data_IF_779851971356
#
_entry.id   IF_779851971356
#
_cell.length_a   1.000
_cell.length_b   1.000
_cell.length_c   1.000
_cell.angle_alpha   90.00
_cell.angle_beta   90.00
_cell.angle_gamma   90.00
#
_symmetry.space_group_name_H-M   'P 1'
#
loop_
_entity.id
_entity.type
_entity.pdbx_description
1 polymer ?
#
# COMPACT_ATOMS: atom_id res chain seq x y z
N UNK A 1 42.33 -26.41 86.34
CA UNK A 1 41.94 -26.80 85.76
C UNK A 1 42.21 -27.12 83.75
N UNK A 2 42.72 -28.04 83.38
CA UNK A 2 43.10 -28.52 82.27
C UNK A 2 42.73 -27.52 80.93
N UNK A 3 44.03 -27.07 79.72
CA UNK A 3 45.05 -27.94 79.32
C UNK A 3 44.93 -27.16 78.07
N UNK A 4 46.17 -26.33 77.86
CA UNK A 4 47.13 -26.45 76.31
C UNK A 4 46.65 -26.05 75.03
N UNK A 5 47.57 -25.30 74.06
CA UNK A 5 48.66 -25.28 74.22
C UNK A 5 48.78 -24.61 72.81
N UNK A 6 49.62 -23.86 72.58
CA UNK A 6 50.36 -22.77 71.27
C UNK A 6 50.25 -23.44 69.39
N UNK A 7 50.67 -22.76 68.53
CA UNK A 7 51.64 -22.96 67.63
C UNK A 7 51.23 -23.68 66.33
N UNK A 8 51.39 -23.73 64.94
CA UNK A 8 52.19 -23.08 63.98
C UNK A 8 52.08 -23.57 62.92
N UNK A 9 52.37 -22.37 61.75
CA UNK A 9 53.02 -22.96 60.52
C UNK A 9 52.02 -24.19 59.32
N UNK A 10 51.99 -23.61 58.18
CA UNK A 10 52.34 -24.42 56.72
C UNK A 10 52.07 -25.45 56.24
N UNK A 11 51.80 -25.41 54.97
CA UNK A 11 51.61 -26.35 54.02
C UNK A 11 50.83 -26.37 52.77
N UNK A 12 50.24 -25.80 51.72
CA UNK A 12 50.56 -26.44 50.37
C UNK A 12 50.76 -27.67 49.95
N UNK A 13 49.53 -27.76 49.02
CA UNK A 13 49.53 -29.16 48.43
C UNK A 13 47.74 -29.39 47.79
N UNK A 14 47.65 -28.63 46.78
CA UNK A 14 47.69 -29.61 45.25
C UNK A 14 46.80 -30.58 45.40
N UNK A 15 45.81 -30.42 44.17
CA UNK A 15 45.17 -31.19 43.01
C UNK A 15 43.74 -31.36 42.77
N UNK A 16 43.35 -31.04 41.74
CA UNK A 16 41.65 -30.96 41.20
C UNK A 16 41.85 -30.11 40.35
N UNK A 17 42.08 -31.24 38.65
CA UNK A 17 41.67 -30.41 37.71
C UNK A 17 40.56 -30.69 37.51
N UNK A 18 39.85 -29.05 36.57
CA UNK A 18 38.54 -29.46 35.91
C UNK A 18 38.39 -27.66 35.51
N UNK A 19 39.08 -28.39 33.70
CA UNK A 19 38.76 -27.46 32.83
C UNK A 19 37.16 -27.80 32.42
N UNK A 20 36.28 -26.46 32.48
CA UNK A 20 35.03 -26.38 31.33
C UNK A 20 35.17 -25.10 30.65
N UNK A 21 35.92 -25.17 29.22
CA UNK A 21 35.77 -24.27 28.40
C UNK A 21 33.94 -24.02 28.29
N UNK A 22 34.05 -22.97 28.52
CA UNK A 22 32.27 -22.59 28.18
C UNK A 22 31.88 -21.62 26.82
N UNK A 23 31.55 -22.37 26.00
CA UNK A 23 31.31 -21.78 24.30
C UNK A 23 30.63 -20.85 24.46
N UNK A 24 31.35 -19.68 23.73
CA UNK A 24 30.54 -18.47 22.84
C UNK A 24 29.44 -19.61 21.82
N UNK A 25 28.44 -19.50 22.51
CA UNK A 25 26.89 -20.38 21.86
C UNK A 25 26.64 -19.35 21.04
N UNK A 26 27.62 -18.52 19.65
CA UNK A 26 26.37 -17.76 19.05
C UNK A 26 25.31 -18.56 17.94
N UNK A 27 23.87 -17.79 18.74
CA UNK A 27 23.11 -18.44 18.24
C UNK A 27 22.95 -17.81 16.72
N UNK A 28 23.37 -18.66 15.80
CA UNK A 28 23.03 -18.04 14.22
C UNK A 28 21.30 -18.06 13.96
N UNK A 29 20.78 -17.36 14.58
CA UNK A 29 20.19 -17.33 13.91
C UNK A 29 19.71 -17.11 12.46
N UNK A 30 18.94 -17.91 11.61
CA UNK A 30 18.71 -17.72 10.24
C UNK A 30 18.06 -16.38 10.13
N UNK A 31 18.56 -15.81 9.67
CA UNK A 31 17.49 -14.35 8.68
C UNK A 31 16.73 -15.28 7.83
N UNK A 32 15.72 -15.27 8.17
CA UNK A 32 14.93 -15.29 7.21
C UNK A 32 13.79 -13.99 6.85
N UNK A 33 15.01 -13.70 6.01
CA UNK A 33 14.79 -11.83 5.48
C UNK A 33 13.91 -11.85 4.70
N UNK A 34 12.30 -11.41 5.01
CA UNK A 34 12.08 -10.67 4.50
C UNK A 34 11.42 -10.25 2.82
N UNK A 35 10.63 -11.57 2.43
CA UNK A 35 9.65 -11.69 1.21
C UNK A 35 8.47 -11.53 1.24
N UNK A 36 8.05 -11.98 2.77
CA UNK A 36 6.25 -11.34 2.97
C UNK A 36 5.97 -9.46 3.68
N UNK A 37 7.43 -9.83 4.38
CA UNK A 37 6.90 -8.16 4.76
C UNK A 37 7.26 -7.13 3.95
N UNK A 38 8.28 -7.48 3.18
CA UNK A 38 8.42 -6.27 2.08
C UNK A 38 6.83 -6.16 1.21
N UNK A 39 6.59 -7.20 0.50
CA UNK A 39 5.24 -7.22 -0.55
C UNK A 39 4.19 -6.55 0.36
N UNK A 40 3.65 -7.23 1.67
CA UNK A 40 2.86 -6.41 2.08
C UNK A 40 2.77 -5.30 2.26
N UNK A 41 4.20 -4.50 3.09
CA UNK A 41 4.44 -3.43 3.10
C UNK A 41 4.03 -2.45 1.89
N UNK A 42 4.34 -3.07 0.31
CA UNK A 42 4.32 -2.04 -0.79
C UNK A 42 2.89 -2.01 -0.79
N UNK A 43 2.36 -3.28 -0.90
CA UNK A 43 0.59 -3.05 -1.09
C UNK A 43 -0.22 -2.11 -0.28
N UNK A 44 0.61 -2.18 1.45
CA UNK A 44 0.28 -1.22 2.17
C UNK A 44 0.31 0.49 1.87
N UNK A 45 1.80 0.67 1.29
CA UNK A 45 2.22 1.92 0.40
C UNK A 45 1.22 2.14 -0.58
N UNK A 46 0.74 1.21 -1.30
CA UNK A 46 0.11 1.12 -2.82
C UNK A 46 -1.66 1.83 -2.14
N UNK A 47 -1.81 1.14 -1.07
CA UNK A 47 -3.89 1.36 -0.75
C UNK A 47 -3.30 2.83 -0.32
N UNK A 48 -2.19 3.59 0.49
CA UNK A 48 -2.09 4.39 0.65
C UNK A 48 -1.95 5.78 -0.36
N UNK A 49 -1.26 5.61 -0.77
CA UNK A 49 -0.87 6.53 -2.15
C UNK A 49 -2.28 6.71 -2.94
N UNK A 50 -2.96 5.42 -3.52
CA UNK A 50 -4.41 5.54 -4.09
C UNK A 50 -6.07 5.93 -3.54
N UNK A 51 -5.42 5.94 -1.71
CA UNK A 51 -6.35 7.16 -1.01
C UNK A 51 -6.07 8.60 -0.92
N UNK A 52 -4.55 8.76 -0.65
CA UNK A 52 -4.08 9.87 -0.76
C UNK A 52 -4.06 10.97 -1.69
N UNK A 53 -3.87 10.48 -3.36
CA UNK A 53 -3.69 10.99 -4.59
C UNK A 53 -5.29 11.12 -4.89
N UNK A 54 -6.08 10.66 -4.38
CA UNK A 54 -7.60 11.17 -4.66
C UNK A 54 -8.09 10.01 -5.88
N UNK A 55 -7.38 9.00 -5.82
CA UNK A 55 -7.88 8.20 -7.29
C UNK A 55 -9.54 7.80 -6.95
N UNK A 56 -10.00 7.81 -6.16
CA UNK A 56 -11.94 7.73 -5.84
C UNK A 56 -12.23 8.59 -6.41
N UNK A 57 -11.57 9.71 -6.43
CA UNK A 57 -12.72 10.89 -6.75
C UNK A 57 -13.25 10.84 -8.11
N UNK A 58 -12.27 10.62 -8.66
CA UNK A 58 -12.61 10.60 -10.55
C UNK A 58 -13.15 9.20 -10.60
N UNK A 59 -12.19 8.32 -10.34
CA UNK A 59 -12.20 6.57 -10.56
C UNK A 59 -13.61 5.94 -10.01
N UNK A 60 -14.20 6.61 -8.89
CA UNK A 60 -15.08 6.22 -8.72
C UNK A 60 -16.53 6.46 -8.73
N UNK A 61 -17.86 5.56 -9.49
CA UNK A 61 -19.05 6.24 -9.64
C UNK A 61 -19.52 6.97 -8.30
N UNK A 62 -20.49 8.38 -8.39
CA UNK A 62 -21.00 8.47 -7.19
C UNK A 62 -22.49 8.26 -7.28
N UNK A 63 -23.03 7.93 -6.37
CA UNK A 63 -24.12 7.27 -6.18
C UNK A 63 -25.25 8.91 -5.28
N UNK A 64 -26.58 8.92 -6.11
CA UNK A 64 -27.35 10.16 -4.77
C UNK A 64 -27.86 9.35 -3.51
N UNK A 65 -27.09 9.44 -2.43
CA UNK A 65 -27.85 9.49 -1.42
C UNK A 65 -28.93 10.66 -0.67
N UNK A 66 -29.40 10.13 0.36
CA UNK A 66 -30.37 11.21 1.17
C UNK A 66 -29.22 12.66 1.72
N UNK A 67 -28.16 12.00 2.18
CA UNK A 67 -26.65 13.19 2.07
C UNK A 67 -26.35 13.84 1.36
N UNK A 68 -27.12 13.17 0.13
CA UNK A 68 -26.25 14.37 -1.29
C UNK A 68 -25.38 12.66 -1.74
N UNK A 69 -24.92 13.23 -3.20
CA UNK A 69 -24.04 12.26 -3.79
C UNK A 69 -22.57 12.14 -3.13
N UNK A 70 -22.75 10.53 -3.03
CA UNK A 70 -21.14 9.89 -2.19
C UNK A 70 -20.72 8.87 -3.02
N UNK A 71 -19.91 8.48 -3.19
CA UNK A 71 -18.72 7.91 -3.72
C UNK A 71 -19.79 6.04 -3.61
N UNK A 72 -19.92 5.46 -4.73
CA UNK A 72 -20.76 3.93 -4.59
C UNK A 72 -19.54 3.10 -4.36
N UNK A 73 -19.06 2.82 -3.50
CA UNK A 73 -17.79 1.90 -2.63
C UNK A 73 -18.08 0.24 -3.40
N UNK A 74 -19.34 -0.21 -3.85
CA UNK A 74 -19.44 -1.12 -4.50
C UNK A 74 -18.92 -1.09 -5.94
N UNK A 75 -18.39 0.01 -6.74
CA UNK A 75 -18.30 0.13 -8.05
C UNK A 75 -16.79 0.92 -7.48
N UNK A 76 -16.16 0.36 -6.67
CA UNK A 76 -14.98 1.48 -6.11
C UNK A 76 -14.16 0.94 -7.36
N UNK A 77 -13.14 2.58 -7.72
CA UNK A 77 -12.36 2.73 -8.98
C UNK A 77 -12.90 2.13 -10.13
N UNK A 78 -14.25 1.67 -10.37
CA UNK A 78 -14.57 1.24 -11.48
C UNK A 78 -14.43 1.76 -12.99
N UNK A 79 -14.51 3.58 -13.03
CA UNK A 79 -14.55 4.06 -13.81
C UNK A 79 -15.71 4.69 -13.96
N UNK A 80 -15.87 5.27 -15.44
CA UNK A 80 -17.83 5.32 -15.53
C UNK A 80 -18.03 4.14 -16.11
N UNK A 81 -19.49 4.26 -15.40
CA UNK A 81 -20.46 2.87 -16.00
C UNK A 81 -20.74 3.48 -17.46
N UNK A 82 -20.94 2.20 -17.71
CA UNK A 82 -21.36 2.15 -19.23
C UNK A 82 -22.93 2.23 -19.40
N UNK A 83 -23.52 1.79 -18.50
CA UNK A 83 -25.21 1.69 -18.39
C UNK A 83 -25.42 3.64 -18.05
N UNK A 84 -24.55 4.23 -17.67
CA UNK A 84 -25.11 5.74 -17.15
C UNK A 84 -24.96 6.46 -18.40
N UNK A 85 -26.08 6.79 -19.53
CA UNK A 85 -25.87 7.82 -20.41
C UNK A 85 -25.53 9.02 -20.34
N UNK A 86 -24.38 9.40 -21.23
CA UNK A 86 -23.54 10.80 -21.27
C UNK A 86 -24.76 11.68 -22.39
N UNK A 87 -25.51 12.41 -21.95
CA UNK A 87 -25.94 13.50 -22.79
C UNK A 87 -24.64 14.76 -22.80
N UNK A 88 -23.83 14.74 -23.09
CA UNK A 88 -22.66 15.87 -23.45
C UNK A 88 -23.59 17.37 -23.64
N UNK A 89 -23.39 17.95 -22.58
CA UNK A 89 -23.58 19.70 -23.34
C UNK A 89 -23.91 20.26 -24.56
N UNK A 90 -24.75 20.71 -25.06
CA UNK A 90 -25.30 21.29 -26.27
C UNK A 90 -24.52 22.84 -26.61
N UNK A 91 -24.40 23.30 -25.17
CA UNK A 91 -23.05 23.92 -25.20
C UNK A 91 -23.33 24.65 -23.93
N UNK A 92 -22.23 24.52 -23.19
CA UNK A 92 -22.02 25.44 -21.53
C UNK A 92 -22.03 26.94 -21.57
N UNK A 93 -21.78 27.30 -22.64
CA UNK A 93 -22.00 29.39 -22.82
C UNK A 93 -20.21 29.68 -22.87
N UNK A 94 -20.14 31.07 -23.32
CA UNK A 94 -19.06 31.56 -23.74
C UNK A 94 -17.99 31.41 -22.87
N UNK A 95 -17.00 30.56 -23.30
CA UNK A 95 -15.82 30.65 -22.34
C UNK A 95 -14.82 29.42 -23.54
N UNK A 96 -13.30 29.95 -23.75
CA UNK A 96 -12.70 28.68 -24.27
C UNK A 96 -12.27 27.37 -23.67
N UNK A 97 -12.68 27.07 -22.66
CA UNK A 97 -12.57 25.94 -21.27
C UNK A 97 -13.45 25.88 -20.45
N UNK A 98 -14.90 25.96 -20.64
CA UNK A 98 -15.96 25.64 -19.87
C UNK A 98 -16.21 24.03 -20.05
N UNK A 99 -16.25 23.74 -18.42
CA UNK A 99 -16.41 21.91 -18.34
C UNK A 99 -17.36 21.57 -17.45
N UNK A 100 -18.00 20.61 -17.95
CA UNK A 100 -19.04 19.64 -16.70
C UNK A 100 -18.81 18.58 -16.49
N UNK A 101 -18.83 17.97 -15.02
CA UNK A 101 -19.12 16.71 -15.16
C UNK A 101 -20.43 15.87 -15.14
N UNK A 102 -20.24 14.79 -15.27
CA UNK A 102 -21.16 13.83 -15.38
C UNK A 102 -21.98 13.77 -13.45
N UNK A 103 -23.03 13.30 -13.42
CA UNK A 103 -23.79 13.14 -11.84
C UNK A 103 -23.11 12.13 -10.96
N UNK A 104 -22.31 11.13 -11.96
CA UNK A 104 -21.38 10.05 -11.20
C UNK A 104 -19.99 11.00 -11.05
N UNK A 105 -19.31 11.80 -11.61
CA UNK A 105 -18.12 12.11 -11.56
C UNK A 105 -17.20 11.97 -12.38
N UNK A 106 -17.41 10.60 -12.80
CA UNK A 106 -16.92 9.76 -13.56
C UNK A 106 -16.37 10.60 -14.80
N UNK A 107 -17.40 11.12 -15.82
CA UNK A 107 -17.22 11.59 -17.23
C UNK A 107 -17.15 13.15 -17.15
N UNK A 108 -16.59 13.97 -18.02
CA UNK A 108 -16.22 15.24 -18.35
C UNK A 108 -16.68 16.04 -19.80
N UNK A 109 -17.48 16.95 -19.73
CA UNK A 109 -17.33 17.03 -21.28
C UNK A 109 -17.39 18.99 -21.66
N UNK A 110 -16.24 18.96 -21.96
CA UNK A 110 -15.84 20.40 -22.73
C UNK A 110 -15.78 20.86 -24.34
N UNK A 111 -14.44 21.76 -24.76
CA UNK A 111 -14.61 22.07 -25.78
C UNK A 111 -13.96 20.89 -26.65
N UNK A 112 -13.20 19.90 -26.18
CA UNK A 112 -12.99 18.16 -26.65
C UNK A 112 -13.44 17.69 -26.61
N UNK A 113 -14.87 17.85 -26.14
CA UNK A 113 -15.63 16.60 -26.13
C UNK A 113 -15.57 16.14 -24.90
N UNK A 114 -16.24 14.41 -24.68
CA UNK A 114 -16.25 13.55 -24.04
C UNK A 114 -15.30 12.71 -23.19
N UNK A 115 -14.79 12.86 -22.20
CA UNK A 115 -13.32 12.02 -21.15
C UNK A 115 -14.56 11.30 -19.88
N UNK A 116 -13.65 10.20 -20.30
CA UNK A 116 -14.57 9.06 -19.47
C UNK A 116 -13.12 8.53 -18.59
N UNK A 117 -13.36 8.50 -17.09
CA UNK A 117 -12.65 8.04 -16.47
C UNK A 117 -12.38 6.27 -16.94
N UNK A 118 -11.28 6.30 -16.99
CA UNK A 118 -10.58 4.48 -16.36
C UNK A 118 -11.10 3.78 -15.69
N UNK A 119 -11.50 2.45 -16.09
CA UNK A 119 -12.25 1.52 -15.23
C UNK A 119 -10.46 0.47 -14.74
N UNK A 120 -10.42 1.42 -13.16
CA UNK A 120 -8.79 0.85 -12.47
C UNK A 120 -8.82 -0.50 -11.35
N UNK A 121 -9.84 -1.48 -11.73
CA UNK A 121 -10.03 -2.66 -11.34
C UNK A 121 -9.32 -3.55 -11.62
N UNK A 122 -8.98 -4.43 -11.29
CA UNK A 122 -8.23 -5.71 -11.84
C UNK A 122 -9.29 -6.49 -13.02
N UNK A 123 -10.17 -6.15 -13.55
CA UNK A 123 -10.70 -6.50 -14.77
C UNK A 123 -9.74 -6.41 -15.80
N UNK A 124 -9.51 -8.23 -16.78
CA UNK A 124 -9.06 -8.11 -17.68
C UNK A 124 -8.94 -7.77 -18.85
N UNK A 125 -10.66 -7.04 -19.27
CA UNK A 125 -11.31 -6.74 -20.27
C UNK A 125 -10.95 -4.87 -20.42
N UNK A 126 -11.80 -4.63 -19.66
CA UNK A 126 -12.04 -3.15 -19.57
C UNK A 126 -10.88 -2.32 -18.70
N UNK A 127 -10.74 -3.29 -17.15
CA UNK A 127 -9.32 -2.56 -15.95
C UNK A 127 -8.06 -2.70 -16.02
N UNK A 128 -7.53 -3.24 -15.24
CA UNK A 128 -5.77 -3.23 -15.62
C UNK A 128 -5.30 -4.28 -15.20
N UNK A 129 -6.60 -5.69 -15.14
CA UNK A 129 -5.51 -7.03 -14.76
C UNK A 129 -5.05 -7.24 -15.92
N UNK A 130 -4.84 -6.86 -17.20
CA UNK A 130 -3.85 -7.25 -18.43
C UNK A 130 -2.71 -6.35 -18.19
N UNK A 131 -2.48 -5.12 -17.23
CA UNK A 131 -1.29 -4.29 -17.00
C UNK A 131 0.15 -4.89 -16.25
N UNK A 132 1.25 -4.38 -16.99
CA UNK A 132 2.26 -5.03 -16.14
C UNK A 132 2.48 -3.58 -15.25
N UNK A 133 3.40 -4.04 -13.86
CA UNK A 133 3.86 -2.67 -13.11
C UNK A 133 4.87 -1.62 -13.84
N UNK A 134 4.93 -2.30 -14.93
CA UNK A 134 5.80 -1.15 -16.00
C UNK A 134 5.05 -0.23 -16.84
N UNK A 135 4.12 -1.06 -17.19
CA UNK A 135 2.94 0.22 -17.59
C UNK A 135 2.23 1.05 -17.32
N UNK A 136 1.86 1.15 -16.10
CA UNK A 136 1.10 1.24 -14.54
C UNK A 136 2.14 2.67 -14.51
N UNK A 137 3.72 2.38 -13.88
CA UNK A 137 4.24 3.68 -13.70
C UNK A 137 4.28 3.98 -14.90
N UNK A 138 4.67 3.40 -16.24
CA UNK A 138 4.83 4.42 -17.06
C UNK A 138 3.40 5.97 -17.53
N UNK A 139 2.78 5.02 -17.42
CA UNK A 139 1.28 5.59 -17.34
C UNK A 139 1.53 6.70 -16.23
N UNK A 140 1.25 6.20 -15.31
CA UNK A 140 1.72 7.57 -13.77
C UNK A 140 2.64 8.63 -14.17
N UNK A 141 3.36 8.16 -14.86
CA UNK A 141 4.97 9.42 -14.54
C UNK A 141 4.79 10.25 -16.05
N UNK A 142 4.35 9.70 -17.20
CA UNK A 142 4.57 9.84 -18.77
C UNK A 142 2.77 10.52 -19.23
N UNK A 143 1.97 9.51 -18.83
CA UNK A 143 0.44 9.93 -19.17
C UNK A 143 0.45 9.37 -20.65
N UNK A 144 1.49 7.62 -20.92
CA UNK A 144 1.03 6.49 -21.29
C UNK A 144 1.39 5.90 -21.36
N UNK A 145 0.67 4.56 -21.88
CA UNK A 145 0.84 3.18 -21.37
C UNK A 145 0.18 2.40 -23.18
#
# INVERSE_FOLDING_TARGET
MNRKLFLTLAGIGALGIAATTLSALALTTPAHAGETDAASSDVARGKYLVTMMGCNDCHTPWAMTPRGPEPDMTRMLSGHPEDFPITAPKDLGEGPWTWAAAPTNTAFSGPWGVSFTANLTPDPETGLGKWTAETFITAIRTGRH
#
